data_IF_929818356438
#
_entry.id   IF_929818356438
#
_cell.length_a   1.000
_cell.length_b   1.000
_cell.length_c   1.000
_cell.angle_alpha   90.00
_cell.angle_beta   90.00
_cell.angle_gamma   90.00
#
_symmetry.space_group_name_H-M   'P 1'
#
loop_
_entity.id
_entity.type
_entity.pdbx_description
1 polymer ?
#
# COMPACT_ATOMS: atom_id res chain seq x y z
N UNK A 1 -4.46 20.61 -4.26
CA UNK A 1 -4.70 19.82 -3.12
C UNK A 1 -3.68 19.07 -3.34
N UNK A 2 -3.40 17.82 -2.73
CA UNK A 2 -2.27 16.64 -2.44
C UNK A 2 -3.11 15.43 -2.40
N UNK A 3 -2.38 14.11 -2.70
CA UNK A 3 -3.13 12.76 -2.47
C UNK A 3 -2.11 12.27 -1.41
N UNK A 4 -2.37 11.49 -0.28
CA UNK A 4 -1.21 10.59 0.01
C UNK A 4 -2.13 9.51 0.65
N UNK A 5 -0.65 9.07 0.78
CA UNK A 5 -1.07 6.96 1.18
C UNK A 5 -2.03 7.12 2.31
N UNK A 6 -3.06 6.15 2.51
CA UNK A 6 -3.52 5.36 3.75
C UNK A 6 -2.45 5.60 4.99
N UNK A 7 -1.69 4.93 4.79
CA UNK A 7 -0.17 4.72 6.09
C UNK A 7 0.41 5.85 6.75
N UNK A 8 0.77 6.87 5.37
CA UNK A 8 0.60 8.61 5.37
C UNK A 8 0.00 9.23 6.79
N UNK A 9 -1.38 9.19 6.65
CA UNK A 9 -2.51 9.67 7.75
C UNK A 9 -2.08 9.26 9.56
N UNK A 10 -1.36 7.96 9.71
CA UNK A 10 -0.98 7.85 10.59
C UNK A 10 0.16 8.53 11.54
N UNK A 11 1.04 9.16 10.99
CA UNK A 11 1.91 10.06 11.12
C UNK A 11 1.30 11.59 11.36
N UNK A 12 0.02 11.80 11.17
CA UNK A 12 -0.31 13.33 11.45
C UNK A 12 -0.82 14.00 12.48
N UNK A 13 -0.43 15.00 13.17
CA UNK A 13 -1.26 15.95 13.75
C UNK A 13 -2.35 15.72 13.60
N UNK A 14 -3.40 16.31 14.56
CA UNK A 14 -4.63 16.18 14.74
C UNK A 14 -5.37 17.18 13.85
N UNK A 15 -4.66 18.14 14.15
CA UNK A 15 -5.14 19.77 12.85
C UNK A 15 -5.00 19.09 11.33
N UNK A 16 -4.14 18.80 10.95
CA UNK A 16 -4.10 18.02 9.53
C UNK A 16 -4.39 16.62 9.43
N UNK A 17 -5.06 15.84 10.50
CA UNK A 17 -5.78 14.44 10.48
C UNK A 17 -7.39 15.58 9.72
N UNK A 18 -7.87 16.52 10.10
CA UNK A 18 -9.25 17.23 10.09
C UNK A 18 -9.28 17.72 8.92
N UNK A 19 -7.96 17.65 8.14
CA UNK A 19 -7.69 18.24 6.53
C UNK A 19 -7.80 16.86 5.71
N UNK A 20 -7.69 16.30 5.70
CA UNK A 20 -7.88 14.74 5.14
C UNK A 20 -9.31 14.63 4.63
N UNK A 21 -9.23 13.80 3.25
CA UNK A 21 -10.56 13.92 2.88
C UNK A 21 -10.31 12.76 1.92
N UNK A 22 -11.41 11.51 2.97
CA UNK A 22 -11.57 10.52 1.79
C UNK A 22 -12.03 10.51 0.34
N UNK A 23 -11.91 9.24 -0.41
CA UNK A 23 -12.20 9.89 -1.89
C UNK A 23 -13.35 8.88 -1.64
N UNK A 24 -14.65 9.21 -2.75
CA UNK A 24 -15.77 8.77 -2.61
C UNK A 24 -15.35 7.14 -3.30
N UNK A 25 -16.32 6.11 -3.63
CA UNK A 25 -16.16 5.37 -3.95
C UNK A 25 -16.16 5.18 -5.49
N UNK A 26 -15.86 4.36 -6.19
CA UNK A 26 -14.49 3.36 -5.86
C UNK A 26 -13.40 3.91 -5.14
N UNK A 27 -12.93 4.07 -4.08
CA UNK A 27 -11.76 4.70 -3.49
C UNK A 27 -10.37 3.87 -4.11
N UNK A 28 -9.25 4.76 -4.88
CA UNK A 28 -8.46 4.24 -5.37
C UNK A 28 -7.46 3.92 -4.51
N UNK A 29 -6.49 2.61 -4.66
CA UNK A 29 -5.72 2.02 -3.91
C UNK A 29 -4.20 1.64 -5.12
N UNK A 30 -3.25 1.54 -4.13
CA UNK A 30 -2.62 1.02 -4.83
C UNK A 30 -1.58 -0.36 -3.97
N UNK A 31 -1.05 -1.20 -5.69
CA UNK A 31 -0.25 -2.46 -4.39
C UNK A 31 0.90 -1.88 -4.66
N UNK A 32 1.39 -2.60 -3.33
CA UNK A 32 3.08 -2.38 -2.94
C UNK A 32 3.49 -3.86 -2.84
N UNK A 33 4.48 -3.91 -3.88
CA UNK A 33 5.31 -5.28 -3.92
C UNK A 33 6.86 -4.95 -3.60
N UNK A 34 6.96 -6.40 -3.10
CA UNK A 34 8.65 -6.52 -2.77
C UNK A 34 9.41 -6.76 -3.97
N UNK A 35 10.38 -6.33 -4.50
CA UNK A 35 11.16 -6.69 -5.62
C UNK A 35 12.58 -7.40 -5.28
N UNK A 36 13.15 -8.31 -5.99
CA UNK A 36 14.02 -8.98 -5.84
C UNK A 36 15.10 -9.35 -7.56
N UNK A 37 15.98 -9.44 -6.96
CA UNK A 37 17.05 -10.16 -8.42
C UNK A 37 16.39 -11.42 -8.43
N UNK A 38 16.38 -12.03 -9.68
CA UNK A 38 15.66 -12.70 -10.11
C UNK A 38 16.69 -14.91 -9.46
N UNK A 39 18.06 -14.05 -9.61
CA UNK A 39 19.13 -15.27 -8.92
C UNK A 39 19.68 -15.01 -7.74
N UNK A 40 18.47 -14.13 -6.51
CA UNK A 40 19.28 -14.36 -5.86
C UNK A 40 19.13 -15.56 -4.81
N UNK A 41 19.96 -15.95 -3.82
CA UNK A 41 20.25 -17.04 -3.67
C UNK A 41 19.87 -17.00 -1.80
N UNK A 42 19.65 -16.28 -1.21
CA UNK A 42 18.86 -15.51 -0.06
C UNK A 42 17.14 -15.70 -0.07
N UNK A 43 16.64 -16.40 -0.75
CA UNK A 43 15.05 -16.69 -0.91
C UNK A 43 14.70 -16.54 0.60
N UNK A 44 14.81 -17.67 1.36
CA UNK A 44 14.23 -17.52 2.56
C UNK A 44 14.52 -16.03 3.63
N UNK A 45 15.50 -15.46 3.53
CA UNK A 45 15.70 -14.46 4.20
C UNK A 45 14.75 -13.20 3.67
N UNK A 46 14.17 -12.96 2.02
CA UNK A 46 13.53 -12.25 1.15
C UNK A 46 12.03 -12.59 2.18
N UNK A 47 11.89 -14.23 2.33
CA UNK A 47 10.11 -14.51 3.19
C UNK A 47 9.87 -13.81 4.17
N UNK A 48 11.26 -13.83 4.66
CA UNK A 48 11.31 -13.13 6.51
C UNK A 48 11.03 -12.14 6.53
N UNK A 49 11.57 -11.26 5.47
CA UNK A 49 11.62 -9.76 5.09
C UNK A 49 10.12 -9.32 4.66
N UNK A 50 9.45 -10.12 3.76
CA UNK A 50 8.37 -10.00 3.50
C UNK A 50 7.06 -10.33 4.60
N UNK A 51 7.20 -11.38 5.52
CA UNK A 51 6.65 -11.51 6.14
C UNK A 51 6.47 -10.51 7.24
N UNK A 52 7.25 -9.89 7.76
CA UNK A 52 7.56 -9.18 9.04
C UNK A 52 7.29 -8.18 8.41
N UNK A 53 7.07 -7.45 6.97
CA UNK A 53 6.41 -6.54 6.97
C UNK A 53 4.87 -6.28 6.91
N UNK A 54 4.33 -7.75 6.31
CA UNK A 54 3.06 -8.07 6.37
C UNK A 54 2.75 -8.44 7.56
N UNK A 55 2.87 -8.65 8.41
CA UNK A 55 2.52 -8.99 9.84
C UNK A 55 2.12 -7.28 10.50
N UNK A 56 2.92 -5.99 10.48
CA UNK A 56 2.76 -4.84 11.13
C UNK A 56 1.50 -4.29 9.98
N UNK A 57 0.95 -4.87 8.88
CA UNK A 57 -0.21 -3.72 8.08
C UNK A 57 -1.21 -4.67 8.45
N UNK A 58 -2.22 -3.98 8.63
CA UNK A 58 -3.50 -3.90 8.94
C UNK A 58 -4.18 -5.05 7.80
N UNK A 59 -4.89 -5.72 8.48
CA UNK A 59 -5.80 -6.76 7.84
C UNK A 59 -6.56 -6.30 6.59
N UNK A 60 -7.09 -4.57 6.63
CA UNK A 60 -7.84 -4.58 6.11
C UNK A 60 -7.13 -3.76 4.06
N UNK A 61 -6.07 -3.37 4.43
CA UNK A 61 -4.73 -3.42 4.04
C UNK A 61 -4.46 -4.79 2.88
N UNK A 62 -4.46 -5.96 3.57
CA UNK A 62 -4.19 -7.11 2.95
C UNK A 62 -5.30 -7.21 1.67
N UNK A 63 -4.82 -7.70 0.78
CA UNK A 63 -5.75 -8.39 -0.79
C UNK A 63 -7.27 -7.73 -0.62
N UNK A 64 -7.65 -6.95 -1.41
CA UNK A 64 -9.37 -6.97 -1.48
C UNK A 64 -9.57 -8.40 -2.63
N UNK A 65 -10.79 -8.78 -2.32
CA UNK A 65 -10.73 -9.82 -3.51
C UNK A 65 -11.86 -9.14 -4.65
N UNK A 66 -11.98 -7.98 -4.95
CA UNK A 66 -12.70 -7.00 -5.67
C UNK A 66 -11.74 -5.67 -5.72
N UNK A 67 -11.65 -5.51 -6.93
CA UNK A 67 -10.83 -4.06 -7.34
C UNK A 67 -10.83 -4.12 -8.72
N UNK A 68 -10.93 -2.51 -9.50
CA UNK A 68 -10.91 -2.47 -10.79
C UNK A 68 -9.83 -1.95 -10.93
N UNK A 69 -9.03 -2.85 -11.84
CA UNK A 69 -7.63 -2.40 -12.56
C UNK A 69 -8.12 -1.54 -13.66
N UNK A 70 -7.81 -0.39 -13.23
CA UNK A 70 -7.50 0.78 -14.72
C UNK A 70 -6.22 1.10 -15.14
N UNK A 71 -5.65 0.21 -16.13
CA UNK A 71 -4.68 0.17 -16.89
C UNK A 71 -4.36 1.59 -17.79
N UNK A 72 -3.36 2.31 -17.07
CA UNK A 72 -2.98 3.60 -17.43
C UNK A 72 -2.54 3.42 -18.45
N UNK A 73 -2.86 3.74 -19.73
CA UNK A 73 -2.31 3.72 -21.01
C UNK A 73 -0.76 4.35 -21.11
N UNK A 74 0.43 4.32 -22.49
CA UNK A 74 1.65 4.26 -21.98
C UNK A 74 1.46 6.13 -22.25
N UNK A 75 2.13 6.58 -20.91
CA UNK A 75 1.80 8.06 -20.60
C UNK A 75 3.54 8.39 -21.64
#
# INVERSE_FOLDING_TARGET
MTIIPELATWNLTPERKERVIPFVEPTPVREVSLIHHKFTTKLRLIQTVLNTITDVIPAYMKIKESYQRIDIGPV
#
